data_IF_251987915181
#
_entry.id   IF_251987915181
#
_cell.length_a   1.000
_cell.length_b   1.000
_cell.length_c   1.000
_cell.angle_alpha   90.00
_cell.angle_beta   90.00
_cell.angle_gamma   90.00
#
_symmetry.space_group_name_H-M   'P 1'
#
loop_
_entity.id
_entity.type
_entity.pdbx_description
1 polymer ?
#
# COMPACT_ATOMS: atom_id res chain seq x y z
N UNK A 1 11.38 12.92 -12.25
CA UNK A 1 11.57 11.35 -11.58
C UNK A 1 10.52 11.41 -11.00
N UNK A 2 9.65 12.24 -10.05
CA UNK A 2 8.29 11.42 -9.03
C UNK A 2 7.19 11.32 -9.91
N UNK A 3 7.02 12.09 -10.83
CA UNK A 3 6.18 11.92 -11.77
C UNK A 3 5.94 9.79 -12.42
N UNK A 4 7.03 9.56 -12.30
CA UNK A 4 7.04 8.01 -12.87
C UNK A 4 6.52 7.21 -11.83
N UNK A 5 6.95 7.58 -10.25
CA UNK A 5 6.20 6.97 -9.64
C UNK A 5 4.93 6.97 -9.34
N UNK A 6 4.31 8.02 -9.20
CA UNK A 6 2.64 8.29 -9.38
C UNK A 6 1.40 7.98 -10.66
N UNK A 7 2.15 6.97 -11.59
CA UNK A 7 1.75 6.50 -12.97
C UNK A 7 0.79 5.24 -12.46
N UNK A 8 -0.49 5.67 -12.84
CA UNK A 8 -1.10 4.40 -12.47
C UNK A 8 -1.08 2.40 -12.45
N UNK A 9 -0.17 2.76 -13.56
CA UNK A 9 0.69 1.31 -13.74
C UNK A 9 1.81 1.45 -13.24
N UNK A 10 1.95 1.36 -12.05
CA UNK A 10 3.51 0.85 -11.29
C UNK A 10 4.20 0.21 -12.36
N UNK A 11 5.13 0.31 -12.84
CA UNK A 11 6.30 -1.26 -13.44
C UNK A 11 6.97 -1.45 -12.54
N UNK A 12 7.46 -2.70 -12.34
CA UNK A 12 8.43 -3.78 -11.51
C UNK A 12 9.66 -2.86 -11.13
N UNK A 13 10.50 -2.20 -12.23
CA UNK A 13 11.92 -1.50 -12.33
C UNK A 13 11.32 0.03 -11.68
N UNK A 14 10.21 0.50 -11.72
CA UNK A 14 9.32 1.76 -11.06
C UNK A 14 9.39 1.44 -9.18
N UNK A 15 8.88 0.32 -8.88
CA UNK A 15 8.64 -0.18 -7.23
C UNK A 15 9.69 -0.43 -6.98
N UNK A 16 11.29 -1.28 -7.47
CA UNK A 16 12.25 -1.81 -6.77
C UNK A 16 13.34 -0.06 -6.74
N UNK A 17 13.22 0.59 -8.01
CA UNK A 17 13.77 1.66 -7.84
C UNK A 17 13.60 2.54 -6.76
N UNK A 18 11.92 2.83 -6.39
CA UNK A 18 11.49 3.83 -5.35
C UNK A 18 11.95 2.94 -4.06
N UNK A 19 11.72 1.49 -3.83
CA UNK A 19 12.07 0.63 -2.80
C UNK A 19 13.98 1.20 -2.59
N UNK A 20 14.92 1.04 -3.62
CA UNK A 20 15.81 1.42 -3.26
C UNK A 20 16.49 3.13 -3.38
N UNK A 21 15.93 3.80 -3.53
CA UNK A 21 15.77 5.37 -3.05
C UNK A 21 15.56 5.59 -1.88
N UNK A 22 14.04 4.90 -1.25
CA UNK A 22 13.83 5.22 -0.13
C UNK A 22 15.10 4.29 0.65
N UNK A 23 15.52 3.32 0.45
CA UNK A 23 16.82 2.64 1.34
C UNK A 23 17.67 3.09 1.42
N UNK A 24 18.27 3.56 0.06
CA UNK A 24 19.44 4.10 -0.24
C UNK A 24 20.17 5.45 0.56
N UNK A 25 18.69 6.46 0.53
CA UNK A 25 18.83 7.84 0.75
C UNK A 25 17.75 8.67 2.31
N UNK A 26 17.91 8.24 3.32
CA UNK A 26 16.91 8.74 4.57
C UNK A 26 16.52 9.95 4.13
N UNK A 27 16.85 11.17 3.19
CA UNK A 27 17.13 12.41 2.56
C UNK A 27 15.50 12.66 1.62
N UNK A 28 15.78 11.52 0.88
CA UNK A 28 14.60 10.80 0.07
C UNK A 28 13.31 10.28 0.64
N UNK A 29 13.81 9.36 1.49
CA UNK A 29 13.05 9.47 2.15
C UNK A 29 12.01 9.92 3.20
N UNK A 30 12.58 10.55 4.02
CA UNK A 30 11.51 11.80 4.32
C UNK A 30 11.01 12.55 3.89
N UNK A 31 11.60 13.11 2.12
CA UNK A 31 10.96 14.16 1.61
C UNK A 31 10.16 13.44 0.71
N UNK A 32 9.72 11.77 0.74
CA UNK A 32 8.62 11.39 0.20
C UNK A 32 7.21 11.38 0.99
N UNK A 33 7.84 11.13 2.38
CA UNK A 33 6.82 10.72 3.35
C UNK A 33 6.06 12.20 3.94
N UNK A 34 6.96 13.19 4.02
CA UNK A 34 6.53 14.68 4.06
C UNK A 34 5.28 14.99 3.24
N UNK A 35 5.17 15.01 1.68
CA UNK A 35 4.52 15.18 0.82
C UNK A 35 3.10 15.43 1.14
N UNK A 36 2.29 16.25 0.89
CA UNK A 36 0.82 16.29 0.62
C UNK A 36 -0.27 15.48 -0.05
N UNK A 37 0.69 14.62 -1.20
CA UNK A 37 0.11 13.73 -2.96
C UNK A 37 0.47 12.49 -2.13
N UNK A 38 0.65 12.05 -0.62
CA UNK A 38 0.87 11.18 -1.08
C UNK A 38 0.42 9.77 -1.13
N UNK A 39 -0.81 9.95 -1.08
CA UNK A 39 -2.13 9.41 -2.00
C UNK A 39 -1.44 8.65 -3.31
N UNK A 40 -1.55 9.61 -4.02
CA UNK A 40 -0.92 9.33 -5.06
C UNK A 40 0.34 7.86 -5.34
N UNK A 41 1.54 7.58 -4.65
CA UNK A 41 2.12 6.83 -4.52
C UNK A 41 1.29 5.58 -3.64
N UNK A 42 0.96 5.83 -2.38
CA UNK A 42 0.09 4.71 -1.32
C UNK A 42 -0.75 4.20 -2.74
N UNK A 43 -1.56 4.67 -3.34
CA UNK A 43 -2.23 4.13 -4.07
C UNK A 43 -1.73 2.97 -5.31
N UNK A 44 -1.46 3.39 -5.92
CA UNK A 44 -0.58 2.66 -7.18
C UNK A 44 0.09 0.69 -5.93
N UNK A 45 0.48 1.36 -4.71
CA UNK A 45 1.11 0.16 -4.19
C UNK A 45 0.30 -0.89 -3.90
N UNK A 46 -1.11 0.13 -3.25
CA UNK A 46 -2.15 -0.92 -2.55
C UNK A 46 -2.64 -1.63 -3.51
N UNK A 47 -2.92 -1.08 -4.74
CA UNK A 47 -3.52 -1.57 -5.95
C UNK A 47 -3.30 -3.07 -6.29
N UNK A 48 -1.24 -2.60 -6.41
CA UNK A 48 -0.39 -3.91 -7.09
C UNK A 48 -1.14 -5.36 -5.57
N UNK A 49 -0.87 -5.29 -4.41
CA UNK A 49 -1.43 -5.59 -3.12
C UNK A 49 -2.54 -6.27 -3.71
N UNK A 50 -3.64 -5.55 -4.02
CA UNK A 50 -4.79 -5.90 -3.98
C UNK A 50 -4.94 -6.72 -5.15
N UNK A 51 -4.24 -6.69 -6.26
CA UNK A 51 -3.88 -7.23 -7.91
C UNK A 51 -3.39 -8.43 -7.14
N UNK A 52 -2.41 -8.57 -6.30
CA UNK A 52 -1.93 -10.00 -6.25
C UNK A 52 -2.63 -10.79 -5.16
N UNK A 53 -3.99 -10.60 -4.39
CA UNK A 53 -4.69 -11.21 -3.58
C UNK A 53 -5.68 -11.49 -4.65
N UNK A 54 -6.32 -11.09 -5.49
CA UNK A 54 -7.63 -11.10 -6.29
C UNK A 54 -7.68 -12.31 -7.35
N UNK A 55 -8.05 -12.84 -6.84
CA UNK A 55 -8.72 -14.19 -7.68
C UNK A 55 -9.17 -14.06 -9.22
N UNK A 56 -9.48 -12.88 -9.41
CA UNK A 56 -9.70 -12.14 -10.66
C UNK A 56 -8.82 -10.97 -11.19
N UNK A 57 -7.56 -10.88 -11.03
CA UNK A 57 -7.13 -9.14 -11.32
C UNK A 57 -7.42 -8.46 -12.82
N UNK A 58 -7.55 -7.27 -12.58
CA UNK A 58 -8.36 -6.65 -13.94
C UNK A 58 -7.45 -7.21 -14.86
N UNK A 59 -8.16 -6.89 -16.75
CA UNK A 59 -6.85 -7.16 -17.51
C UNK A 59 -6.05 -6.10 -17.90
N UNK A 60 -6.27 -5.06 -17.41
CA UNK A 60 -5.13 -3.85 -17.27
C UNK A 60 -4.28 -3.62 -16.41
N UNK A 61 -3.92 -4.74 -15.58
CA UNK A 61 -3.00 -5.05 -14.56
C UNK A 61 -1.77 -5.77 -15.40
N UNK A 62 -0.34 -4.53 -15.74
CA UNK A 62 0.67 -5.08 -15.96
C UNK A 62 1.05 -5.88 -15.19
N UNK A 63 1.03 -6.02 -13.95
CA UNK A 63 1.57 -6.79 -13.24
C UNK A 63 1.02 -8.22 -12.38
N UNK A 64 0.23 -8.97 -13.60
CA UNK A 64 0.09 -9.97 -13.39
C UNK A 64 0.72 -10.75 -13.41
N UNK A 65 1.57 -10.62 -14.34
CA UNK A 65 2.99 -11.36 -15.08
C UNK A 65 4.40 -12.03 -13.88
N UNK A 66 4.45 -11.36 -13.19
CA UNK A 66 5.99 -11.35 -12.51
C UNK A 66 6.27 -11.25 -10.73
N UNK A 67 6.54 -12.48 -10.55
CA UNK A 67 7.06 -12.34 -8.68
C UNK A 67 6.27 -12.24 -7.65
N UNK A 68 7.07 -13.01 -6.73
CA UNK A 68 5.93 -12.96 -5.44
C UNK A 68 7.72 -11.86 -4.92
N UNK A 69 8.59 -11.42 -5.35
CA UNK A 69 9.15 -10.66 -4.91
C UNK A 69 8.73 -9.18 -4.92
N UNK A 70 7.58 -8.65 -5.76
CA UNK A 70 7.35 -7.17 -6.05
C UNK A 70 6.50 -7.36 -4.82
N UNK A 71 5.31 -8.63 -4.52
CA UNK A 71 4.61 -8.65 -2.99
C UNK A 71 5.32 -7.69 -1.86
N UNK A 72 6.43 -8.68 -1.58
CA UNK A 72 7.80 -8.45 -0.40
C UNK A 72 7.93 -6.86 -0.38
N UNK A 73 8.07 -6.39 -1.33
CA UNK A 73 8.29 -4.82 -1.64
C UNK A 73 7.62 -4.07 -1.50
N UNK A 74 6.47 -3.98 -1.81
CA UNK A 74 5.25 -3.34 -1.61
C UNK A 74 5.10 -3.60 0.22
N UNK A 75 4.69 -4.38 0.45
CA UNK A 75 4.84 -5.03 2.51
C UNK A 75 6.02 -4.46 2.90
N UNK A 76 7.01 -4.13 2.50
CA UNK A 76 8.18 -4.04 3.51
C UNK A 76 7.99 -1.94 3.22
N UNK A 77 7.82 -1.80 2.02
CA UNK A 77 7.85 -0.55 2.11
C UNK A 77 6.39 0.43 2.83
N UNK A 78 5.38 -0.17 2.59
CA UNK A 78 4.12 -0.01 3.88
C UNK A 78 4.69 -0.31 5.18
N UNK A 79 5.30 -1.15 5.25
CA UNK A 79 5.79 -1.71 6.73
C UNK A 79 7.09 -0.36 7.23
N UNK A 80 7.77 0.09 6.35
CA UNK A 80 8.69 1.29 6.52
C UNK A 80 8.31 2.44 6.98
N UNK A 81 6.78 2.59 6.27
CA UNK A 81 6.28 4.06 5.96
C UNK A 81 5.17 4.15 7.31
N UNK A 82 4.27 3.19 7.59
CA UNK A 82 3.82 3.30 8.58
C UNK A 82 4.21 3.40 10.00
N UNK A 83 5.53 3.13 10.23
CA UNK A 83 6.69 2.41 11.49
C UNK A 83 6.85 4.23 11.80
N UNK A 84 6.28 5.16 10.68
CA UNK A 84 5.88 6.61 10.86
C UNK A 84 4.70 7.24 11.23
N UNK A 85 4.26 7.63 12.46
CA UNK A 85 3.44 8.54 13.21
C UNK A 85 2.77 9.33 12.12
N UNK A 86 3.47 10.11 11.78
CA UNK A 86 2.94 11.50 10.66
C UNK A 86 2.64 10.52 9.56
N UNK A 87 2.63 9.65 9.11
CA UNK A 87 2.63 9.57 7.51
C UNK A 87 1.35 8.67 7.77
N UNK A 88 0.69 7.76 9.04
CA UNK A 88 -0.04 7.20 9.01
C UNK A 88 -1.39 8.03 9.47
N UNK A 89 -0.71 9.11 10.17
CA UNK A 89 -1.84 10.61 10.59
C UNK A 89 -2.47 10.92 9.49
N UNK A 90 -1.44 11.49 8.08
CA UNK A 90 -1.92 11.93 7.15
C UNK A 90 -2.93 11.22 6.05
N UNK A 91 -2.07 9.80 5.92
CA UNK A 91 -2.99 8.93 5.19
C UNK A 91 -4.48 8.73 5.67
N UNK A 92 -4.82 8.71 7.15
CA UNK A 92 -6.06 9.03 7.38
C UNK A 92 -6.80 10.35 7.75
N UNK A 93 -6.43 11.31 7.43
CA UNK A 93 -6.75 12.39 7.80
C UNK A 93 -6.54 13.39 6.77
N UNK A 94 -5.85 12.91 5.67
CA UNK A 94 -5.66 13.81 4.35
C UNK A 94 -5.96 13.22 3.11
N UNK A 95 -5.83 12.21 3.14
CA UNK A 95 -6.38 11.30 1.89
C UNK A 95 -7.40 10.60 1.90
N UNK A 96 -8.98 11.29 1.17
CA UNK A 96 -9.97 11.12 1.00
C UNK A 96 -10.03 10.70 -0.54
N UNK A 97 -10.45 8.92 -0.75
CA UNK A 97 -10.63 8.62 -2.43
C UNK A 97 -11.88 8.89 -2.65
N UNK A 98 -12.13 9.78 -2.99
CA UNK A 98 -13.80 9.55 -4.12
C UNK A 98 -14.38 8.44 -4.67
N UNK A 99 -13.44 8.12 -5.10
CA UNK A 99 -13.76 6.85 -5.51
C UNK A 99 -13.00 5.92 -5.73
N UNK A 100 -12.69 4.85 -5.84
CA UNK A 100 -11.43 3.77 -5.81
C UNK A 100 -11.81 2.55 -6.84
N UNK A 101 -11.77 2.92 -8.82
CA UNK A 101 -12.78 1.88 -9.48
C UNK A 101 -11.75 0.52 -9.54
N UNK A 102 -10.78 0.43 -8.44
CA UNK A 102 -10.26 -0.85 -8.76
C UNK A 102 -10.52 -1.81 -7.78
N UNK A 103 -11.22 -1.46 -6.88
CA UNK A 103 -11.77 -2.46 -5.70
C UNK A 103 -13.14 -2.88 -5.53
N UNK A 104 -13.46 -3.73 -6.19
CA UNK A 104 -14.14 -4.43 -7.09
C UNK A 104 -15.75 -5.32 -5.82
N UNK A 105 -15.21 -5.26 -4.82
CA UNK A 105 -15.98 -6.23 -3.64
C UNK A 105 -16.75 -5.03 -2.75
N UNK A 106 -16.67 -3.85 -2.96
CA UNK A 106 -17.78 -2.77 -2.49
C UNK A 106 -17.32 -1.38 -3.29
N UNK A 107 -18.37 -0.59 -3.57
CA UNK A 107 -18.19 0.34 -3.89
C UNK A 107 -17.85 1.33 -2.78
N UNK A 108 -16.63 1.68 -2.38
CA UNK A 108 -15.97 2.41 -1.57
C UNK A 108 -15.83 4.25 -2.11
N UNK A 109 -17.23 4.52 -2.06
CA UNK A 109 -17.36 6.15 -2.19
C UNK A 109 -17.20 6.75 -1.30
N UNK A 110 -15.62 7.84 -1.02
CA UNK A 110 -15.39 8.50 0.31
C UNK A 110 -14.60 7.84 1.18
N UNK A 111 -14.02 6.80 0.78
CA UNK A 111 -12.90 6.01 1.53
C UNK A 111 -11.67 7.04 2.23
N UNK A 112 -11.43 6.90 3.62
CA UNK A 112 -10.01 7.45 3.69
C UNK A 112 -9.38 6.26 3.03
N UNK A 113 -7.56 6.82 2.62
CA UNK A 113 -6.67 6.03 2.28
C UNK A 113 -6.17 4.83 3.10
N UNK A 114 -6.07 5.35 4.62
CA UNK A 114 -5.84 4.51 5.82
C UNK A 114 -6.72 3.50 5.65
N UNK A 115 -7.76 4.13 5.59
CA UNK A 115 -8.98 2.56 5.26
C UNK A 115 -8.90 1.65 3.88
N UNK A 116 -8.22 2.31 3.11
CA UNK A 116 -8.44 1.17 2.33
C UNK A 116 -6.61 0.41 2.30
N UNK A 117 -5.66 0.79 3.07
CA UNK A 117 -4.94 0.08 3.52
C UNK A 117 -5.06 -1.06 4.55
N UNK A 118 -5.76 -0.48 5.40
CA UNK A 118 -6.56 -1.72 6.37
C UNK A 118 -7.25 -2.44 5.41
N UNK A 119 -8.13 -2.29 4.32
CA UNK A 119 -8.77 -3.51 3.86
C UNK A 119 -8.03 -4.22 2.99
N UNK A 120 -6.69 -3.58 2.66
CA UNK A 120 -6.02 -4.36 1.64
C UNK A 120 -4.91 -5.31 2.52
N UNK A 121 -4.55 -4.43 3.52
CA UNK A 121 -3.86 -5.80 4.66
C UNK A 121 -4.95 -6.77 5.09
N UNK A 122 -6.30 -6.75 5.33
CA UNK A 122 -7.09 -7.89 5.97
C UNK A 122 -7.14 -8.83 5.12
N UNK A 123 -7.26 -8.32 3.43
CA UNK A 123 -7.25 -9.33 2.35
C UNK A 123 -6.38 -9.75 1.76
N UNK A 124 -5.01 -9.37 2.29
CA UNK A 124 -3.71 -10.17 2.05
C UNK A 124 -3.13 -11.09 3.63
N UNK A 125 -3.95 -11.10 4.71
CA UNK A 125 -3.79 -11.96 5.52
C UNK A 125 -4.35 -12.95 5.11
N UNK A 126 -5.86 -12.07 4.72
CA UNK A 126 -6.61 -13.47 4.53
C UNK A 126 -5.99 -14.90 3.23
N UNK A 127 -5.39 -13.45 2.26
CA UNK A 127 -4.94 -14.86 0.79
C UNK A 127 -3.80 -15.64 1.82
N UNK A 128 -2.71 -15.02 2.48
CA UNK A 128 -1.67 -15.46 2.95
C UNK A 128 -1.87 -16.76 3.91
N UNK A 129 -3.26 -16.96 4.42
CA UNK A 129 -3.25 -17.77 5.57
C UNK A 129 -4.15 -19.19 4.82
N UNK A 130 -4.54 -18.60 3.53
CA UNK A 130 -5.86 -19.40 2.93
C UNK A 130 -4.50 -20.26 1.47
N UNK A 131 -3.70 -19.86 1.58
CA UNK A 131 -2.95 -20.49 -0.32
C UNK A 131 -1.31 -19.96 0.05
N UNK A 132 -0.60 -19.27 0.94
CA UNK A 132 0.75 -19.22 0.84
C UNK A 132 1.59 -19.46 2.02
N UNK A 133 0.48 -19.67 3.26
CA UNK A 133 1.18 -20.03 4.41
C UNK A 133 2.82 -19.04 4.88
N UNK A 134 2.74 -17.86 4.18
CA UNK A 134 4.12 -17.41 4.71
C UNK A 134 4.35 -16.66 5.93
N UNK A 135 5.17 -17.27 6.78
CA UNK A 135 5.15 -16.60 8.00
C UNK A 135 5.55 -15.14 8.19
N UNK A 136 6.68 -14.77 6.91
CA UNK A 136 7.41 -13.58 6.38
C UNK A 136 6.57 -12.49 6.16
N UNK A 137 5.85 -12.39 5.24
CA UNK A 137 4.37 -12.45 4.65
C UNK A 137 3.79 -11.49 5.49
N UNK A 138 3.04 -12.70 6.58
CA UNK A 138 1.84 -12.23 7.56
C UNK A 138 2.67 -11.78 8.69
N UNK A 139 3.93 -11.87 9.11
CA UNK A 139 4.56 -10.89 9.96
C UNK A 139 4.39 -9.72 9.75
N UNK A 140 4.90 -8.85 8.78
CA UNK A 140 4.86 -7.89 8.04
C UNK A 140 3.84 -7.22 7.51
N UNK A 141 3.31 -8.03 7.33
CA UNK A 141 1.30 -7.37 7.07
C UNK A 141 0.99 -6.89 8.44
N UNK A 142 1.26 -7.92 9.70
CA UNK A 142 0.45 -7.73 10.79
C UNK A 142 1.14 -6.93 11.57
N UNK A 143 2.00 -6.54 11.43
CA UNK A 143 2.69 -5.41 11.60
C UNK A 143 2.20 -4.29 11.28
N UNK A 144 2.23 -4.10 9.53
CA UNK A 144 1.77 -2.44 9.40
C UNK A 144 0.00 -2.43 9.89
N UNK A 145 -0.28 -3.38 9.91
CA UNK A 145 -2.02 -3.17 10.82
C UNK A 145 -1.79 -2.51 11.97
N UNK A 146 -0.98 -3.48 12.71
CA UNK A 146 -0.38 -2.81 13.91
C UNK A 146 -0.46 -1.36 14.43
N UNK A 147 0.48 -0.91 13.44
CA UNK A 147 1.08 0.37 13.23
C UNK A 147 0.13 1.28 12.78
N UNK A 148 -0.84 0.92 12.18
CA UNK A 148 -2.16 1.91 12.00
C UNK A 148 -3.09 1.58 12.61
N UNK A 149 -3.35 0.80 13.51
CA UNK A 149 -4.30 0.37 15.06
C UNK A 149 -4.43 1.62 15.75
N UNK A 150 -3.31 2.56 15.95
CA UNK A 150 -3.43 3.83 16.78
C UNK A 150 -4.18 4.82 16.64
N UNK A 151 -4.55 4.69 15.06
CA UNK A 151 -5.13 6.04 14.08
C UNK A 151 -6.46 5.75 13.67
N UNK A 152 -6.72 4.33 13.95
CA UNK A 152 -7.96 3.99 13.60
C UNK A 152 -9.01 4.75 14.59
N UNK A 153 -8.17 4.31 15.80
CA UNK A 153 -9.11 4.91 17.53
C UNK A 153 -8.94 6.09 17.47
N UNK A 154 -8.29 6.90 16.79
CA UNK A 154 -8.66 8.57 16.91
C UNK A 154 -9.95 9.27 15.79
N UNK A 155 -10.93 7.95 15.61
CA UNK A 155 -12.03 8.23 14.25
C UNK A 155 -13.36 8.33 15.30
N UNK A 156 -13.57 7.80 16.51
CA UNK A 156 -14.03 7.43 17.02
C UNK A 156 -14.36 8.13 18.02
N UNK A 157 -13.90 9.33 18.41
CA UNK A 157 -13.70 10.82 19.53
C UNK A 157 -14.31 11.95 18.59
#
# INVERSE_FOLDING_TARGET
LFLIFTSPTMSESTLLLLYLLTTASKSFDSHVKSRTDLDKIVRPILRCIYAATSRSPPPSSPLLSRGRGQLYACVIMLLQWSSEYGFCTDLFARTFLPEVPWYRERRLRGASGGGLLVLVAARLVTMNLNRMNDGYLLGNTLAVVSNVRHHVRNLEE
#
